data_IF_753759133778
#
_entry.id   IF_753759133778
#
_cell.length_a   1.000
_cell.length_b   1.000
_cell.length_c   1.000
_cell.angle_alpha   90.00
_cell.angle_beta   90.00
_cell.angle_gamma   90.00
#
_symmetry.space_group_name_H-M   'P 1'
#
loop_
_entity.id
_entity.type
_entity.pdbx_description
1 polymer ?
#
# COMPACT_ATOMS: atom_id res chain seq x y z
N UNK A 1 -5.13 10.04 7.02
CA UNK A 1 -6.44 11.40 7.13
C UNK A 1 -5.89 12.10 5.47
N UNK A 2 -7.30 12.69 4.80
CA UNK A 2 -7.69 13.22 3.66
C UNK A 2 -7.97 14.73 4.39
N UNK A 3 -7.20 16.15 4.13
CA UNK A 3 -7.40 17.30 4.06
C UNK A 3 -8.60 17.69 3.92
N UNK A 4 -9.04 18.79 4.47
CA UNK A 4 -10.02 19.66 3.81
C UNK A 4 -9.73 20.11 2.00
N UNK A 5 -8.85 20.50 1.84
CA UNK A 5 -8.19 20.79 0.73
C UNK A 5 -7.76 19.48 -0.56
N UNK A 6 -7.97 18.25 0.16
CA UNK A 6 -7.89 16.70 -0.05
C UNK A 6 -8.35 17.08 -1.43
N UNK A 7 -7.89 16.27 -2.71
CA UNK A 7 -8.31 16.08 -3.78
C UNK A 7 -7.77 14.98 -4.82
N UNK A 8 -8.42 14.21 -5.58
CA UNK A 8 -8.51 13.10 -6.62
C UNK A 8 -8.62 11.88 -5.91
N UNK A 9 -8.35 12.02 -4.77
CA UNK A 9 -8.31 10.37 -4.23
C UNK A 9 -9.88 9.48 -4.45
N UNK A 10 -11.01 10.06 -5.18
CA UNK A 10 -11.74 9.11 -5.79
C UNK A 10 -11.08 8.32 -6.78
N UNK A 11 -10.21 8.27 -7.68
CA UNK A 11 -9.78 7.43 -8.68
C UNK A 11 -9.01 6.64 -7.88
N UNK A 12 -9.38 5.71 -7.50
CA UNK A 12 -8.25 4.00 -7.23
C UNK A 12 -6.85 5.05 -7.32
N UNK A 13 -5.68 4.32 -6.19
CA UNK A 13 -4.49 4.33 -6.37
C UNK A 13 -3.94 2.55 -6.60
N UNK A 14 -2.55 2.24 -6.69
CA UNK A 14 -2.22 1.05 -6.76
C UNK A 14 -1.25 1.13 -5.44
N UNK A 15 -1.36 -0.05 -4.63
CA UNK A 15 -1.05 -0.66 -3.92
C UNK A 15 -0.59 -1.73 -3.97
N UNK A 16 1.39 -2.07 -3.81
CA UNK A 16 1.52 -3.12 -4.77
C UNK A 16 2.90 -3.88 -3.91
N UNK A 17 2.74 -4.88 -3.72
CA UNK A 17 3.28 -5.72 -2.65
C UNK A 17 4.83 -6.58 -3.99
N UNK A 18 5.50 -6.27 -3.85
CA UNK A 18 7.31 -6.72 -4.63
C UNK A 18 7.66 -7.72 -3.99
N UNK A 19 7.61 -9.08 -4.87
CA UNK A 19 8.06 -10.30 -3.97
C UNK A 19 9.84 -10.31 -4.16
N UNK A 20 10.56 -11.09 -3.73
CA UNK A 20 12.10 -10.97 -3.92
C UNK A 20 13.02 -11.41 -5.22
N UNK A 21 11.68 -12.15 -6.33
CA UNK A 21 11.82 -12.60 -7.19
C UNK A 21 11.23 -11.47 -8.65
N UNK A 22 10.90 -10.57 -7.84
CA UNK A 22 10.01 -9.35 -8.94
C UNK A 22 8.97 -9.63 -9.02
N UNK A 23 8.13 -10.38 -8.64
CA UNK A 23 6.66 -10.78 -9.25
C UNK A 23 6.12 -9.78 -8.13
N UNK A 24 4.98 -9.11 -8.53
CA UNK A 24 4.26 -7.64 -8.36
C UNK A 24 2.79 -8.29 -8.20
N UNK A 25 2.55 -8.08 -6.78
CA UNK A 25 0.74 -8.50 -6.36
C UNK A 25 0.09 -7.24 -6.33
N UNK A 26 -0.78 -6.84 -6.79
CA UNK A 26 -1.36 -5.49 -7.02
C UNK A 26 -2.35 -5.28 -6.27
N UNK A 27 -2.74 -4.68 -5.81
CA UNK A 27 -4.30 -4.08 -4.94
C UNK A 27 -4.27 -2.95 -5.67
N UNK A 28 -5.91 -2.48 -5.90
CA UNK A 28 -6.70 -1.46 -6.55
C UNK A 28 -7.47 -0.68 -5.25
N UNK A 29 -6.66 0.65 -4.87
CA UNK A 29 -7.98 0.79 -3.66
C UNK A 29 -8.26 2.31 -3.94
N UNK A 30 -9.57 3.04 -3.52
CA UNK A 30 -9.89 3.80 -3.48
C UNK A 30 -9.74 4.46 -1.72
N UNK A 31 -8.87 5.58 -1.67
CA UNK A 31 -9.16 5.60 -0.64
C UNK A 31 -9.78 6.58 0.22
N UNK A 32 -10.44 7.62 -0.93
CA UNK A 32 -11.61 8.54 -0.44
C UNK A 32 -12.90 7.71 0.10
N UNK A 33 -12.86 6.59 -0.06
CA UNK A 33 -14.29 5.89 0.99
C UNK A 33 -13.98 4.90 1.98
N UNK A 34 -12.29 4.91 2.55
CA UNK A 34 -11.79 4.48 3.15
C UNK A 34 -12.12 5.57 5.21
N UNK A 35 -12.55 4.67 5.66
CA UNK A 35 -12.70 5.23 7.22
C UNK A 35 -11.27 6.64 7.73
N UNK A 36 -11.75 7.50 7.97
CA UNK A 36 -10.66 8.43 8.04
C UNK A 36 -10.08 8.42 9.47
N UNK A 37 -9.02 8.43 9.92
CA UNK A 37 -8.57 8.86 11.05
C UNK A 37 -8.48 7.66 11.56
N UNK A 38 -8.92 6.79 11.17
CA UNK A 38 -8.86 4.87 11.89
C UNK A 38 -7.76 4.20 10.94
N UNK A 39 -6.80 2.84 11.89
CA UNK A 39 -6.64 2.45 10.96
C UNK A 39 -7.38 1.45 9.90
N UNK A 40 -6.70 1.04 9.05
CA UNK A 40 -7.72 0.13 7.93
C UNK A 40 -6.49 -0.35 7.49
N UNK A 41 -7.02 -1.45 7.73
CA UNK A 41 -6.35 -3.13 6.80
C UNK A 41 -6.50 -2.84 5.59
N UNK A 42 -5.56 -2.93 5.03
CA UNK A 42 -5.72 -3.53 3.39
C UNK A 42 -4.79 -4.85 3.29
N UNK A 43 -5.82 -5.60 2.56
CA UNK A 43 -4.52 -7.00 2.05
C UNK A 43 -4.50 -6.82 1.10
N UNK A 44 -3.19 -6.52 0.51
CA UNK A 44 -2.30 -6.53 -0.64
C UNK A 44 -2.02 -7.74 -1.77
N UNK A 45 -1.39 -8.66 -0.58
CA UNK A 45 -0.80 -9.99 -0.91
C UNK A 45 -0.27 -10.82 -0.19
N UNK A 46 0.47 -12.05 0.07
CA UNK A 46 1.07 -12.76 0.89
C UNK A 46 2.10 -12.96 0.53
N UNK A 47 2.87 -13.13 1.44
CA UNK A 47 4.61 -13.40 1.34
C UNK A 47 5.20 -14.30 2.38
N UNK A 48 6.45 -15.13 2.15
CA UNK A 48 7.13 -15.76 3.09
C UNK A 48 7.95 -15.45 3.61
N UNK A 49 8.63 -15.54 4.88
CA UNK A 49 9.65 -15.29 5.69
C UNK A 49 11.01 -16.65 5.70
N UNK A 50 11.83 -16.08 5.48
CA UNK A 50 12.53 -17.21 5.53
C UNK A 50 12.66 -18.51 6.85
N UNK A 51 12.48 -19.30 6.62
CA UNK A 51 11.59 -20.65 7.13
C UNK A 51 13.22 -21.49 8.58
N UNK A 52 14.35 -21.41 7.88
CA UNK A 52 15.83 -22.45 8.55
C UNK A 52 16.21 -21.25 9.00
N UNK A 53 17.14 -21.63 10.21
CA UNK A 53 18.46 -20.57 10.38
C UNK A 53 19.82 -20.93 9.35
N UNK A 54 19.95 -19.68 8.69
CA UNK A 54 20.89 -19.45 7.10
C UNK A 54 20.25 -19.55 5.91
N UNK A 55 18.93 -19.43 6.12
CA UNK A 55 18.26 -18.86 4.90
C UNK A 55 18.56 -17.26 4.39
N UNK A 56 18.83 -16.69 3.38
CA UNK A 56 19.53 -14.90 2.83
C UNK A 56 18.21 -14.74 3.00
N UNK A 57 18.84 -13.42 3.59
CA UNK A 57 17.44 -12.16 4.00
C UNK A 57 17.51 -12.09 3.06
N UNK A 58 16.20 -11.70 2.87
CA UNK A 58 15.40 -11.03 1.27
C UNK A 58 14.20 -9.72 1.68
N UNK A 59 14.16 -8.74 0.38
CA UNK A 59 13.43 -7.23 0.75
C UNK A 59 12.05 -7.72 -0.14
N UNK A 60 11.23 -7.47 0.48
CA UNK A 60 10.16 -7.50 0.03
C UNK A 60 9.96 -5.54 -0.05
N UNK A 61 9.37 -5.08 -1.33
CA UNK A 61 9.01 -3.62 -1.57
C UNK A 61 7.40 -3.21 -1.19
N UNK A 62 6.93 -2.34 -0.40
CA UNK A 62 5.39 -2.08 -0.50
C UNK A 62 5.45 -0.91 -0.87
N UNK A 63 4.82 -0.09 -2.28
CA UNK A 63 4.46 0.44 -3.26
C UNK A 63 3.23 1.09 -2.87
N UNK A 64 2.71 2.49 -2.71
CA UNK A 64 1.85 3.42 -2.90
C UNK A 64 1.67 4.48 -4.24
N UNK A 65 0.94 4.17 -5.41
CA UNK A 65 1.41 4.93 -6.14
C UNK A 65 -0.07 5.56 -7.29
N UNK A 66 -0.18 6.33 -7.82
CA UNK A 66 -0.99 6.60 -9.05
C UNK A 66 -0.29 6.06 -10.35
N UNK A 67 -0.94 5.70 -11.60
CA UNK A 67 -0.63 5.45 -12.55
C UNK A 67 -1.55 6.35 -13.36
N UNK A 68 -2.53 6.96 -12.97
CA UNK A 68 -3.43 7.35 -14.16
C UNK A 68 -2.98 9.03 -13.91
N UNK A 69 -2.29 9.74 -15.48
CA UNK A 69 -1.80 10.60 -15.77
C UNK A 69 -2.90 11.65 -15.71
N UNK A 70 -2.44 13.17 -15.43
CA UNK A 70 -3.83 14.14 -15.17
C UNK A 70 -4.48 14.31 -14.31
N UNK A 71 -4.26 13.00 -13.27
CA UNK A 71 -5.52 13.42 -12.14
C UNK A 71 -4.66 13.33 -10.49
N UNK A 72 -3.81 14.37 -10.44
CA UNK A 72 -3.30 15.19 -9.19
C UNK A 72 -3.58 14.82 -8.31
N UNK A 73 -3.37 14.05 -7.01
CA UNK A 73 -3.51 13.81 -6.06
C UNK A 73 -2.85 14.81 -4.96
N UNK A 74 -3.78 15.56 -3.72
CA UNK A 74 -3.12 16.28 -2.85
C UNK A 74 -3.64 16.00 -1.63
N UNK A 75 -3.28 15.85 -0.15
CA UNK A 75 -3.24 16.19 0.94
C UNK A 75 -3.75 14.88 1.93
N UNK A 76 -3.08 13.82 1.13
CA UNK A 76 -3.30 12.48 1.83
C UNK A 76 -1.87 12.60 3.10
N UNK A 77 -2.37 12.97 4.43
CA UNK A 77 -1.35 12.13 5.77
C UNK A 77 -1.88 10.90 6.22
N UNK A 78 -0.31 10.30 6.28
CA UNK A 78 0.06 8.75 6.39
C UNK A 78 0.62 8.78 8.07
N UNK A 79 -0.17 8.77 8.83
CA UNK A 79 0.64 8.53 10.65
C UNK A 79 1.29 7.17 10.60
N UNK A 80 0.77 5.98 9.94
CA UNK A 80 2.26 5.19 10.04
C UNK A 80 1.42 3.89 8.78
N UNK A 81 1.99 2.64 9.06
CA UNK A 81 2.04 1.55 8.08
C UNK A 81 2.50 0.33 9.33
N UNK A 82 1.52 -0.56 9.50
CA UNK A 82 1.66 -1.48 10.47
C UNK A 82 1.87 -3.16 9.54
N UNK A 83 2.88 -3.76 9.36
CA UNK A 83 2.48 -4.69 8.75
C UNK A 83 2.52 -6.05 9.75
N UNK A 84 1.25 -6.94 9.10
CA UNK A 84 0.93 -7.78 10.53
C UNK A 84 0.82 -9.06 9.88
N UNK A 85 1.97 -10.35 10.41
CA UNK A 85 1.78 -11.57 10.00
C UNK A 85 0.26 -12.38 10.23
N UNK A 86 -0.13 -13.61 9.25
CA UNK A 86 -1.19 -13.78 10.19
C UNK A 86 -1.06 -14.85 11.08
#
# INVERSE_FOLDING_TARGET
>A
MLEEDSRGWYVPVDLWLELPDGEKQVQKVVLETMPKSKWVEIHVGDFETPQQPGDQATEINIWLFEQEVLNWKKGLVIEGAIIRPK
#
